data_IF_101060234289
#
_entry.id   IF_101060234289
#
_cell.length_a   1.000
_cell.length_b   1.000
_cell.length_c   1.000
_cell.angle_alpha   90.00
_cell.angle_beta   90.00
_cell.angle_gamma   90.00
#
_symmetry.space_group_name_H-M   'P 1'
#
loop_
_entity.id
_entity.type
_entity.pdbx_description
1 polymer ?
#
# COMPACT_ATOMS: atom_id res chain seq x y z
N UNK A 1 8.45 -0.54 24.89
CA UNK A 1 8.80 0.54 24.44
C UNK A 1 8.91 0.46 23.23
N UNK A 2 7.56 1.77 22.63
CA UNK A 2 8.14 2.20 20.84
C UNK A 2 9.47 2.62 20.80
N UNK A 3 10.30 1.98 19.71
CA UNK A 3 11.72 2.60 19.60
C UNK A 3 11.43 4.55 18.60
N UNK A 4 11.72 5.49 19.48
CA UNK A 4 11.61 6.72 18.14
C UNK A 4 11.59 6.47 17.10
N UNK A 5 10.76 6.56 15.99
CA UNK A 5 10.83 6.26 14.67
C UNK A 5 12.01 7.87 14.51
N UNK A 6 13.01 7.45 13.65
CA UNK A 6 13.78 8.35 13.08
C UNK A 6 13.15 8.62 11.51
N UNK A 7 13.20 10.37 11.45
CA UNK A 7 12.64 10.46 9.84
C UNK A 7 12.15 9.77 8.69
N UNK A 8 13.54 9.11 8.58
CA UNK A 8 13.63 8.05 7.37
C UNK A 8 13.16 6.62 7.66
N UNK A 9 12.78 6.06 8.83
CA UNK A 9 12.09 4.74 9.21
C UNK A 9 10.92 5.50 9.01
N UNK A 10 9.91 6.45 9.50
CA UNK A 10 9.11 7.01 9.21
C UNK A 10 8.21 7.34 7.31
N UNK A 11 9.33 7.19 6.49
CA UNK A 11 8.97 8.16 5.01
C UNK A 11 8.31 6.13 4.81
N UNK A 12 9.50 5.58 5.42
CA UNK A 12 9.56 4.05 4.48
C UNK A 12 8.36 3.28 5.04
N UNK A 13 7.56 3.67 5.96
CA UNK A 13 6.30 3.38 6.71
C UNK A 13 5.07 3.86 6.10
N UNK A 14 5.03 5.07 5.87
CA UNK A 14 4.35 6.33 5.15
C UNK A 14 4.21 5.49 3.69
N UNK A 15 5.23 5.31 2.89
CA UNK A 15 5.24 5.20 1.95
C UNK A 15 4.68 3.01 1.35
N UNK A 16 4.95 3.32 2.34
CA UNK A 16 4.40 1.08 2.09
C UNK A 16 2.52 0.96 2.85
N UNK A 17 2.68 2.09 3.92
CA UNK A 17 1.43 1.97 3.62
C UNK A 17 0.59 2.64 2.63
N UNK A 18 0.61 3.75 2.24
CA UNK A 18 0.11 4.10 1.26
C UNK A 18 0.02 2.85 -0.04
N UNK A 19 1.16 2.45 -0.36
CA UNK A 19 1.22 1.53 -1.68
C UNK A 19 0.87 0.45 -1.17
N UNK A 20 0.64 -0.32 -0.09
CA UNK A 20 -0.72 -1.36 0.17
C UNK A 20 -1.86 -0.86 0.20
N UNK A 21 -2.30 0.16 0.58
CA UNK A 21 -3.85 0.54 0.51
C UNK A 21 -4.50 0.67 -1.05
N UNK A 22 -3.36 1.54 -1.27
CA UNK A 22 -3.27 1.58 -2.91
C UNK A 22 -4.05 0.21 -3.63
N UNK A 23 -2.95 -0.44 -4.02
CA UNK A 23 -2.77 -1.88 -4.25
C UNK A 23 -4.13 -2.59 -4.19
N UNK A 24 -4.47 -2.75 -2.87
CA UNK A 24 -5.93 -3.19 -2.40
C UNK A 24 -6.95 -2.50 -2.84
N UNK A 25 -7.24 -0.75 -3.38
CA UNK A 25 -8.12 -0.18 -3.57
C UNK A 25 -8.33 -0.58 -5.20
N UNK A 26 -7.37 -1.42 -5.69
CA UNK A 26 -7.49 -0.90 -7.25
C UNK A 26 -8.00 -2.90 -7.27
N UNK A 27 -7.60 -3.60 -6.62
CA UNK A 27 -8.15 -5.25 -6.41
C UNK A 27 -9.64 -4.92 -6.27
N UNK A 28 -9.98 -4.32 -5.06
CA UNK A 28 -11.61 -4.18 -4.79
C UNK A 28 -12.25 -3.67 -5.90
N UNK A 29 -11.42 -2.64 -7.04
CA UNK A 29 -12.27 -1.75 -8.28
C UNK A 29 -12.66 -2.98 -8.85
N UNK A 30 -11.40 -3.45 -9.38
CA UNK A 30 -11.69 -4.89 -10.29
C UNK A 30 -12.93 -5.65 -9.66
N UNK A 31 -13.11 -5.93 -8.59
CA UNK A 31 -13.76 -6.75 -7.97
C UNK A 31 -14.86 -6.57 -8.12
N UNK A 32 -15.43 -4.99 -7.73
CA UNK A 32 -16.70 -4.19 -7.99
C UNK A 32 -17.07 -3.95 -9.08
N UNK A 33 -16.05 -3.40 -10.49
CA UNK A 33 -16.43 -2.88 -11.61
C UNK A 33 -16.25 -3.69 -12.88
N UNK A 34 -15.30 -4.97 -12.62
CA UNK A 34 -15.15 -5.69 -13.92
C UNK A 34 -15.90 -7.06 -13.25
N UNK A 35 -15.56 -7.76 -12.22
CA UNK A 35 -16.59 -9.20 -11.90
C UNK A 35 -17.91 -8.63 -11.77
N UNK A 36 -18.53 -7.57 -10.95
CA UNK A 36 -19.51 -7.77 -10.12
C UNK A 36 -19.49 -8.61 -9.26
N UNK A 37 -18.09 -8.69 -8.56
CA UNK A 37 -18.30 -9.82 -7.34
C UNK A 37 -18.73 -9.37 -6.09
N UNK A 38 -19.81 -9.29 -5.62
CA UNK A 38 -20.10 -8.64 -4.53
C UNK A 38 -19.09 -9.45 -3.28
N UNK A 39 -19.00 -10.35 -2.92
CA UNK A 39 -18.06 -11.62 -1.91
C UNK A 39 -16.99 -10.73 -1.83
N UNK A 40 -16.26 -10.74 -3.03
CA UNK A 40 -14.66 -10.44 -3.18
C UNK A 40 -14.28 -8.70 -2.90
N UNK A 41 -15.34 -8.13 -3.65
CA UNK A 41 -15.81 -6.35 -2.88
C UNK A 41 -15.51 -6.13 -1.14
N UNK A 42 -16.48 -7.27 -0.78
CA UNK A 42 -16.33 -6.84 0.92
C UNK A 42 -15.31 -7.28 1.14
N UNK A 43 -14.77 -8.88 0.67
CA UNK A 43 -13.51 -9.47 1.03
C UNK A 43 -12.23 -8.15 0.96
N UNK A 44 -11.97 -7.84 -0.36
CA UNK A 44 -10.76 -6.81 -0.43
C UNK A 44 -11.23 -5.37 0.13
N UNK A 45 -12.38 -4.95 0.51
CA UNK A 45 -12.88 -3.76 1.49
C UNK A 45 -12.63 -3.89 2.73
N UNK A 46 -12.37 -4.89 3.54
CA UNK A 46 -12.21 -5.58 4.87
C UNK A 46 -10.83 -6.03 5.32
N UNK A 47 -10.26 -6.31 4.33
CA UNK A 47 -8.62 -6.32 4.20
C UNK A 47 -7.99 -4.85 4.27
N UNK A 48 -8.52 -4.50 3.11
CA UNK A 48 -7.82 -2.27 3.61
C UNK A 48 -8.50 -1.57 4.61
N UNK A 49 -9.56 -2.13 4.89
CA UNK A 49 -9.86 -1.41 6.18
C UNK A 49 -8.84 -2.01 7.46
N UNK A 50 -8.95 -3.11 7.49
CA UNK A 50 -7.93 -3.93 8.32
C UNK A 50 -6.30 -3.17 8.30
N UNK A 51 -6.06 -3.19 7.41
CA UNK A 51 -4.84 -2.75 7.01
C UNK A 51 -4.18 -1.47 7.33
N UNK A 52 -5.34 -0.31 7.14
CA UNK A 52 -5.46 0.87 7.63
C UNK A 52 -5.44 1.04 9.15
N UNK A 53 -6.57 0.43 9.91
CA UNK A 53 -6.49 0.56 11.27
C UNK A 53 -5.21 -0.05 12.12
N UNK A 54 -4.60 -1.58 11.18
CA UNK A 54 -3.28 -1.77 11.75
C UNK A 54 -2.19 -0.76 11.96
N UNK A 55 -2.17 -0.16 11.02
CA UNK A 55 -1.38 1.17 10.61
C UNK A 55 -1.33 2.80 11.02
N UNK A 56 -2.02 2.85 11.54
CA UNK A 56 -2.72 4.04 12.69
C UNK A 56 -2.04 3.39 13.87
N UNK A 57 -2.12 1.99 14.42
CA UNK A 57 -1.77 2.04 15.40
C UNK A 57 0.09 1.63 15.28
N UNK A 58 1.17 1.57 14.56
CA UNK A 58 2.15 1.48 14.37
C UNK A 58 2.48 3.13 13.80
N UNK A 59 1.82 3.90 13.86
CA UNK A 59 2.20 5.78 13.68
C UNK A 59 2.01 6.03 14.78
N UNK A 60 3.80 6.53 15.81
CA UNK A 60 3.41 7.79 16.69
C UNK A 60 3.05 8.81 15.54
N UNK A 61 2.83 9.95 16.85
CA UNK A 61 1.72 11.07 15.98
C UNK A 61 1.62 10.88 15.14
N UNK A 62 0.54 10.83 14.05
CA UNK A 62 0.06 11.20 13.12
C UNK A 62 1.17 12.26 11.93
N UNK A 63 1.39 13.21 12.87
CA UNK A 63 1.95 14.74 12.59
C UNK A 63 3.18 14.43 12.20
N UNK A 64 3.71 13.54 13.20
CA UNK A 64 5.33 13.38 13.06
C UNK A 64 5.57 13.06 12.00
N UNK A 65 5.02 11.43 11.41
CA UNK A 65 4.85 11.05 9.90
C UNK A 65 4.79 12.08 9.08
N UNK A 66 3.41 12.79 8.99
CA UNK A 66 3.43 13.55 7.39
C UNK A 66 4.24 14.83 7.57
N UNK A 67 4.95 15.00 8.71
CA UNK A 67 6.23 16.08 8.13
C UNK A 67 7.15 15.60 8.09
N UNK A 68 7.72 14.35 7.76
CA UNK A 68 8.88 13.33 7.08
C UNK A 68 8.15 12.73 5.63
N UNK A 69 7.26 13.34 5.17
CA UNK A 69 6.24 12.78 3.69
C UNK A 69 7.11 13.86 2.55
N UNK A 70 7.77 12.72 1.74
CA UNK A 70 8.58 13.79 0.29
C UNK A 70 8.49 12.80 -0.50
N UNK A 71 6.93 12.85 -1.10
CA UNK A 71 6.73 11.96 -2.28
C UNK A 71 6.87 12.33 -3.55
N UNK A 72 7.78 13.64 -3.38
CA UNK A 72 8.27 14.23 -4.89
C UNK A 72 9.70 14.44 -4.79
N UNK A 73 10.37 14.41 -3.69
CA UNK A 73 11.62 14.19 -3.92
C UNK A 73 12.44 12.34 -3.76
N UNK A 74 11.48 11.60 -3.92
CA UNK A 74 11.45 10.16 -3.29
C UNK A 74 12.13 9.35 -4.99
N UNK A 75 13.55 8.81 -4.85
CA UNK A 75 13.91 8.51 -6.04
C UNK A 75 13.70 7.02 -6.21
N UNK A 76 13.17 6.61 -7.64
CA UNK A 76 12.55 5.49 -8.10
C UNK A 76 11.42 5.43 -8.74
N UNK A 77 10.84 6.65 -8.81
CA UNK A 77 9.10 6.71 -8.90
C UNK A 77 9.45 6.43 -10.23
N UNK A 78 9.81 6.23 -10.94
CA UNK A 78 10.16 5.68 -12.41
C UNK A 78 9.77 4.33 -12.62
N UNK A 79 8.69 3.63 -13.50
CA UNK A 79 8.27 2.61 -13.46
C UNK A 79 8.88 2.28 -14.89
N UNK A 80 9.86 0.98 -14.62
CA UNK A 80 10.88 0.87 -15.91
C UNK A 80 9.70 -0.16 -16.79
N UNK A 81 10.34 0.59 -18.23
CA UNK A 81 9.39 -0.41 -19.53
C UNK A 81 8.42 -1.58 -18.88
N UNK A 82 9.30 -2.36 -18.78
CA UNK A 82 9.40 -3.28 -18.58
C UNK A 82 7.80 -3.71 -17.46
N UNK A 83 7.92 -3.36 -16.51
CA UNK A 83 6.59 -2.95 -15.32
C UNK A 83 5.31 -2.73 -16.26
N UNK A 84 5.30 -2.08 -17.46
CA UNK A 84 4.49 -1.21 -18.55
C UNK A 84 3.48 -2.23 -19.03
N UNK A 85 3.72 -3.65 -19.26
CA UNK A 85 3.29 -4.12 -19.99
C UNK A 85 2.10 -5.36 -19.12
N UNK A 86 1.05 -4.75 -19.15
CA UNK A 86 -0.23 -5.38 -18.36
C UNK A 86 -1.13 -5.51 -19.60
N UNK A 87 -1.21 -6.87 -20.09
CA UNK A 87 -1.52 -6.96 -21.44
C UNK A 87 -3.44 -7.46 -21.19
N UNK A 88 -3.81 -7.11 -19.81
CA UNK A 88 -5.09 -8.08 -19.06
C UNK A 88 -5.46 -7.43 -18.17
N UNK A 89 -6.86 -7.21 -17.30
CA UNK A 89 -7.23 -7.12 -16.23
C UNK A 89 -6.43 -7.81 -15.03
N UNK A 90 -6.44 -8.86 -15.46
CA UNK A 90 -6.00 -10.08 -14.55
C UNK A 90 -4.04 -9.49 -14.13
N UNK A 91 -3.61 -9.31 -15.49
CA UNK A 91 -2.56 -8.66 -14.98
C UNK A 91 -2.18 -7.91 -14.11
N UNK A 92 -3.52 -6.55 -13.93
CA UNK A 92 -3.05 -5.57 -13.33
C UNK A 92 -3.33 -5.70 -11.69
N UNK A 93 -4.65 -6.74 -11.63
CA UNK A 93 -4.49 -7.30 -10.57
C UNK A 93 -3.70 -7.94 -9.59
N UNK A 94 -3.07 -9.17 -10.62
CA UNK A 94 -1.69 -9.55 -9.86
C UNK A 94 -0.50 -8.82 -9.33
N UNK A 95 -0.64 -8.09 -10.35
CA UNK A 95 0.32 -6.81 -9.98
C UNK A 95 0.44 -5.67 -8.72
N UNK A 96 -0.86 -5.45 -8.81
CA UNK A 96 -1.48 -4.88 -7.20
C UNK A 96 -1.15 -5.57 -6.12
N UNK A 97 -1.50 -6.98 -6.16
CA UNK A 97 -1.85 -7.82 -5.55
C UNK A 97 -0.71 -8.46 -4.96
N UNK A 98 0.49 -8.01 -5.41
CA UNK A 98 1.78 -8.24 -5.31
C UNK A 98 2.63 -7.11 -4.90
N UNK A 99 2.26 -5.83 -5.16
CA UNK A 99 2.79 -4.36 -4.49
C UNK A 99 1.90 -4.86 -3.34
N UNK A 100 1.29 -5.24 -2.91
CA UNK A 100 0.39 -5.13 -1.80
C UNK A 100 1.63 -6.10 -0.80
N UNK A 101 1.81 -7.49 -0.98
CA UNK A 101 2.40 -8.36 -0.23
C UNK A 101 4.50 -8.04 -0.41
N UNK A 102 4.35 -7.05 -1.04
CA UNK A 102 5.52 -6.56 -0.93
C UNK A 102 5.90 -4.87 0.26
N UNK A 103 4.77 -4.47 0.00
CA UNK A 103 4.42 -3.21 1.00
C UNK A 103 4.09 -4.02 2.06
N UNK A 104 3.83 -4.92 2.49
CA UNK A 104 3.34 -5.71 3.83
C UNK A 104 4.85 -6.20 4.37
N UNK A 105 5.47 -6.86 3.40
CA UNK A 105 6.48 -7.19 3.83
C UNK A 105 7.98 -6.04 4.64
N UNK A 106 7.93 -4.93 3.95
CA UNK A 106 8.44 -3.66 4.13
C UNK A 106 8.27 -3.14 5.37
N UNK A 107 6.33 -3.34 5.66
CA UNK A 107 5.85 -2.63 6.60
C UNK A 107 6.61 -3.77 8.20
N UNK A 108 6.62 -4.93 7.82
CA UNK A 108 6.66 -6.05 9.12
C UNK A 108 8.24 -5.89 9.42
N UNK A 109 8.90 -5.61 8.44
CA UNK A 109 10.86 -5.05 8.70
C UNK A 109 11.05 -3.76 9.65
N UNK A 110 9.90 -2.71 9.68
CA UNK A 110 10.44 -1.90 9.94
C UNK A 110 9.40 -0.75 10.87
N UNK A 111 8.00 -1.40 11.26
CA UNK A 111 6.69 -0.82 12.10
C UNK A 111 6.78 -1.47 13.63
#
# INVERSE_FOLDING_TARGET
MKKPLTGRIARIIDANTNRLTEGLRVCEDIARFILDDRPATEHFKSIRHRASSALKGLGGDKKAIMQFRDSDGDIGKLSIKSEKRRGTVADVFKANIKRGEESMRVLEEFA
#
